data_IF_971236016873
#
_entry.id   IF_971236016873
#
_cell.length_a   1.000
_cell.length_b   1.000
_cell.length_c   1.000
_cell.angle_alpha   90.00
_cell.angle_beta   90.00
_cell.angle_gamma   90.00
#
_symmetry.space_group_name_H-M   'P 1'
#
loop_
_entity.id
_entity.type
_entity.pdbx_description
1 polymer ?
#
# COMPACT_ATOMS: atom_id res chain seq x y z
N UNK A 1 -3.97 15.53 11.74
CA UNK A 1 -2.98 14.27 11.00
C UNK A 1 -1.94 13.85 11.57
N UNK A 2 -1.65 13.16 12.69
CA UNK A 2 -0.04 12.83 12.78
C UNK A 2 0.79 12.80 11.49
N UNK A 3 2.36 13.53 11.64
CA UNK A 3 3.19 14.05 10.34
C UNK A 3 3.30 12.49 10.26
N UNK A 4 3.12 11.39 9.35
CA UNK A 4 3.94 10.21 9.06
C UNK A 4 4.51 10.06 7.35
N UNK A 5 6.12 9.43 7.77
CA UNK A 5 7.00 9.39 5.92
C UNK A 5 5.90 8.18 6.11
N UNK A 6 5.27 8.09 4.77
CA UNK A 6 4.96 6.87 4.23
C UNK A 6 5.80 6.69 2.84
N UNK A 7 6.05 5.25 3.01
CA UNK A 7 6.61 4.11 1.87
C UNK A 7 6.17 3.63 1.53
N UNK A 8 5.29 3.66 0.47
CA UNK A 8 4.43 2.42 -0.18
C UNK A 8 5.29 1.37 -1.41
N UNK A 9 5.22 0.40 -1.36
CA UNK A 9 5.56 -0.66 -2.52
C UNK A 9 4.64 -1.23 -3.05
N UNK A 10 4.49 -1.76 -4.46
CA UNK A 10 3.12 -2.72 -4.79
C UNK A 10 4.20 -3.57 -5.35
N UNK A 11 3.51 -4.89 -5.81
CA UNK A 11 4.10 -6.00 -6.57
C UNK A 11 2.82 -6.41 -7.51
N UNK A 12 2.86 -6.31 -8.66
CA UNK A 12 1.75 -6.50 -9.81
C UNK A 12 1.93 -8.09 -10.26
N UNK A 13 1.57 -8.76 -9.76
CA UNK A 13 1.34 -10.24 -10.49
C UNK A 13 0.54 -10.49 -11.08
N UNK A 14 0.84 -11.90 -11.91
CA UNK A 14 -0.40 -12.32 -12.35
C UNK A 14 -1.79 -12.56 -12.04
N UNK A 15 -1.83 -12.89 -10.68
CA UNK A 15 -3.40 -13.33 -9.90
C UNK A 15 -3.38 -12.19 -9.10
N UNK A 16 -2.65 -11.86 -7.80
CA UNK A 16 -2.96 -10.73 -7.09
C UNK A 16 -1.64 -9.49 -7.27
N UNK A 17 -1.73 -8.41 -6.73
CA UNK A 17 -1.62 -7.07 -6.37
C UNK A 17 -1.38 -7.44 -5.15
N UNK A 18 0.15 -7.03 -4.81
CA UNK A 18 0.50 -6.99 -3.21
C UNK A 18 1.07 -5.56 -2.79
N UNK A 19 0.70 -5.37 -1.71
CA UNK A 19 1.13 -4.23 -0.92
C UNK A 19 1.93 -4.38 0.27
N UNK A 20 3.21 -3.54 0.27
CA UNK A 20 3.81 -3.35 1.74
C UNK A 20 4.18 -1.85 1.30
N UNK A 21 3.75 -0.96 2.81
CA UNK A 21 3.93 -0.15 3.14
C UNK A 21 4.26 0.51 5.08
N UNK A 22 5.96 0.81 4.85
CA UNK A 22 5.98 1.73 5.83
C UNK A 22 5.78 2.65 6.30
N UNK A 23 5.47 3.47 7.44
CA UNK A 23 5.01 4.41 8.26
C UNK A 23 5.79 4.57 9.15
N UNK A 24 6.74 5.51 9.17
CA UNK A 24 7.46 6.39 10.29
C UNK A 24 6.37 7.91 11.02
N UNK A 25 6.52 7.18 12.33
CA UNK A 25 5.48 8.58 13.19
C UNK A 25 6.86 9.61 12.98
N UNK A 26 6.76 10.38 12.58
CA UNK A 26 7.44 11.60 12.51
C UNK A 26 8.44 12.16 14.07
N UNK A 27 7.72 12.14 14.88
CA UNK A 27 7.88 12.62 16.37
C UNK A 27 8.43 11.67 17.27
N UNK A 28 7.70 10.82 16.90
CA UNK A 28 7.98 9.26 18.34
C UNK A 28 9.41 8.68 17.45
N UNK A 29 9.31 8.36 16.07
CA UNK A 29 10.13 7.76 15.40
C UNK A 29 10.22 6.08 15.25
N UNK A 30 8.46 5.82 15.74
CA UNK A 30 8.36 4.25 15.72
C UNK A 30 7.75 3.79 14.38
N UNK A 31 8.05 3.06 13.78
CA UNK A 31 7.69 2.18 12.51
C UNK A 31 6.59 1.38 12.83
N UNK A 32 5.80 1.26 11.86
CA UNK A 32 4.75 0.27 11.88
C UNK A 32 4.85 -0.42 9.59
N UNK A 33 4.40 -1.72 10.24
CA UNK A 33 4.21 -2.33 8.53
C UNK A 33 2.75 -2.35 8.38
N UNK A 34 2.10 -2.37 7.19
CA UNK A 34 1.07 -2.48 6.39
C UNK A 34 1.39 -3.07 5.26
N UNK A 35 0.17 -4.33 5.22
CA UNK A 35 1.02 -5.42 4.36
C UNK A 35 -1.08 -5.25 3.59
N UNK A 36 -1.37 -5.41 2.31
CA UNK A 36 -2.35 -5.76 1.52
C UNK A 36 -2.49 -6.65 0.02
N UNK A 37 -3.32 -7.62 0.26
CA UNK A 37 -3.30 -7.88 -1.26
C UNK A 37 -4.88 -7.87 -1.88
N UNK A 38 -4.88 -7.82 -3.07
CA UNK A 38 -6.43 -7.74 -3.64
C UNK A 38 -5.93 -8.72 -5.55
N UNK A 39 -7.08 -8.85 -5.60
CA UNK A 39 -6.73 -9.45 -7.28
C UNK A 39 -6.05 -8.39 -8.51
N UNK A 40 -5.38 -8.66 -9.04
CA UNK A 40 -4.65 -8.17 -10.43
C UNK A 40 -5.75 -7.84 -11.34
N UNK A 41 -6.25 -6.67 -11.56
CA UNK A 41 -7.01 -6.44 -12.75
C UNK A 41 -6.50 -6.18 -14.34
N UNK A 42 -5.83 -7.00 -14.96
CA UNK A 42 -5.59 -7.40 -16.51
C UNK A 42 -7.08 -6.78 -17.39
N UNK A 43 -6.68 -5.78 -18.49
CA UNK A 43 -6.28 -5.23 -18.49
C UNK A 43 -5.36 -4.37 -18.08
N UNK A 44 -6.56 -3.26 -16.96
CA UNK A 44 -6.13 -1.79 -16.10
C UNK A 44 -5.69 -2.17 -14.95
N UNK A 45 -4.03 -2.41 -15.08
CA UNK A 45 -3.41 -3.33 -13.96
C UNK A 45 -3.45 -1.97 -13.04
N UNK A 46 -3.87 -0.66 -13.27
CA UNK A 46 -3.50 0.49 -12.48
C UNK A 46 -4.96 0.40 -11.06
N UNK A 47 -5.74 -0.25 -11.73
CA UNK A 47 -6.71 -0.47 -10.54
C UNK A 47 -6.75 -1.15 -9.63
N UNK A 48 -5.96 -2.53 -10.01
CA UNK A 48 -5.62 -3.25 -8.75
C UNK A 48 -4.61 -2.68 -7.55
N UNK A 49 -3.91 -1.82 -8.29
CA UNK A 49 -2.94 -0.63 -7.45
C UNK A 49 -3.68 0.27 -6.73
N UNK A 50 -4.87 0.51 -6.90
CA UNK A 50 -5.54 1.59 -6.23
C UNK A 50 -6.73 0.54 -5.11
N UNK A 51 -6.84 -0.22 -5.63
CA UNK A 51 -7.72 -1.58 -4.49
C UNK A 51 -6.58 -2.11 -3.70
N UNK A 52 -5.70 -1.93 -3.96
CA UNK A 52 -4.67 -2.78 -2.96
C UNK A 52 -4.14 -1.75 -2.18
N UNK A 53 -4.30 -0.40 -2.59
CA UNK A 53 -4.26 1.11 -1.47
C UNK A 53 -5.23 0.99 -0.80
N UNK A 54 -6.51 1.05 -1.21
CA UNK A 54 -7.79 0.98 -0.70
C UNK A 54 -8.28 0.21 0.66
N UNK A 55 -7.59 -1.46 0.15
CA UNK A 55 -7.29 -2.04 1.06
C UNK A 55 -6.53 -1.70 2.15
N UNK A 56 -5.61 -1.86 2.35
CA UNK A 56 -4.59 -1.28 2.87
C UNK A 56 -5.02 -0.31 3.77
N UNK A 57 -5.72 0.77 3.79
CA UNK A 57 -6.27 1.86 4.18
C UNK A 57 -5.28 2.81 4.24
N UNK A 58 -4.48 2.62 3.02
CA UNK A 58 -3.62 3.87 2.38
C UNK A 58 -3.47 5.06 1.80
N UNK A 59 -3.87 5.93 2.02
CA UNK A 59 -3.94 7.14 0.88
C UNK A 59 -2.90 7.49 0.16
N UNK A 60 -3.14 7.51 -1.09
CA UNK A 60 -1.91 7.86 -1.89
C UNK A 60 -1.52 9.46 -2.17
#
# INVERSE_FOLDING_TARGET
>A
MKKSNIRVATDVGGTFTDLVCFETDAETGKHSVVTAKSDTTPPDFETGVLNVLAKGNVDP
#
